data_IF_127095591487
#
_entry.id   IF_127095591487
#
_cell.length_a   1.000
_cell.length_b   1.000
_cell.length_c   1.000
_cell.angle_alpha   90.00
_cell.angle_beta   90.00
_cell.angle_gamma   90.00
#
_symmetry.space_group_name_H-M   'P 1'
#
loop_
_entity.id
_entity.type
_entity.pdbx_description
1 polymer ?
#
# COMPACT_ATOMS: atom_id res chain seq x y z
N UNK A 1 13.46 40.80 -4.56
CA UNK A 1 12.08 40.00 -4.32
C UNK A 1 12.49 38.72 -3.72
N UNK A 2 12.33 38.23 -2.39
CA UNK A 2 13.12 37.34 -2.08
C UNK A 2 12.42 35.68 -2.48
N UNK A 3 13.03 34.98 -3.45
CA UNK A 3 12.00 33.91 -3.60
C UNK A 3 12.16 33.14 -2.55
N UNK A 4 10.88 32.99 -2.15
CA UNK A 4 10.02 32.28 -0.86
C UNK A 4 10.32 30.73 -1.88
N UNK A 5 11.12 29.67 -1.15
CA UNK A 5 11.40 28.58 -1.34
C UNK A 5 10.48 28.10 -0.19
N UNK A 6 8.74 27.41 -0.98
CA UNK A 6 8.03 26.52 -0.77
C UNK A 6 8.90 25.20 -0.20
N UNK A 7 9.41 25.40 0.88
CA UNK A 7 10.15 23.71 1.61
C UNK A 7 8.79 22.78 1.73
N UNK A 8 8.31 21.72 1.13
CA UNK A 8 7.12 21.17 1.23
C UNK A 8 7.25 20.50 3.06
N UNK A 9 6.39 20.54 4.02
CA UNK A 9 7.06 20.35 5.20
C UNK A 9 6.75 18.75 4.70
N UNK A 10 7.66 18.13 5.89
CA UNK A 10 7.63 16.28 5.76
C UNK A 10 6.35 15.73 5.52
N UNK A 11 4.92 16.24 6.42
CA UNK A 11 3.83 15.84 6.41
C UNK A 11 3.56 15.78 5.01
N UNK A 12 3.13 17.12 4.18
CA UNK A 12 3.31 17.02 2.78
C UNK A 12 3.82 15.70 1.92
N UNK A 13 4.96 15.93 2.03
CA UNK A 13 5.52 14.67 1.31
C UNK A 13 5.29 13.22 1.49
N UNK A 14 4.89 12.78 2.99
CA UNK A 14 4.35 11.19 3.58
C UNK A 14 3.10 10.93 2.94
N UNK A 15 2.19 12.60 3.11
CA UNK A 15 0.54 12.23 2.63
C UNK A 15 0.86 11.69 0.92
N UNK A 16 1.66 12.52 0.08
CA UNK A 16 1.95 12.07 -0.97
C UNK A 16 2.73 10.69 -1.31
N UNK A 17 3.58 10.19 -0.87
CA UNK A 17 3.91 9.19 -0.76
C UNK A 17 2.64 7.84 -0.34
N UNK A 18 2.25 7.88 0.76
CA UNK A 18 1.06 6.94 1.49
C UNK A 18 0.15 6.79 0.01
N UNK A 19 -0.07 8.09 -0.49
CA UNK A 19 -1.35 7.73 -1.18
C UNK A 19 -0.82 7.47 -2.65
N UNK A 20 0.36 7.56 -2.86
CA UNK A 20 0.71 7.12 -4.55
C UNK A 20 1.14 5.59 -3.97
N UNK A 21 2.00 5.30 -3.40
CA UNK A 21 1.90 3.79 -2.49
C UNK A 21 0.51 2.91 -2.61
N UNK A 22 -0.36 3.16 -1.95
CA UNK A 22 -1.54 3.04 -2.05
C UNK A 22 -2.34 2.73 -3.08
N UNK A 23 -2.31 4.00 -3.84
CA UNK A 23 -2.88 3.53 -5.40
C UNK A 23 -2.38 2.83 -6.39
N UNK A 24 -1.04 2.23 -6.36
CA UNK A 24 -0.32 1.57 -7.38
C UNK A 24 -0.44 0.11 -6.68
N UNK A 25 -0.80 0.01 -5.30
CA UNK A 25 -1.52 -1.24 -5.08
C UNK A 25 -3.03 -1.83 -5.19
N UNK A 26 -4.04 -0.85 -5.37
CA UNK A 26 -5.21 -0.72 -5.78
C UNK A 26 -5.09 -1.51 -7.53
N UNK A 27 -4.50 -0.15 -8.05
CA UNK A 27 -4.17 -0.42 -9.45
C UNK A 27 -3.96 -2.10 -9.82
N UNK A 28 -2.84 -2.35 -9.16
CA UNK A 28 -1.95 -3.60 -9.38
C UNK A 28 -2.74 -4.93 -8.99
N UNK A 29 -3.74 -5.04 -7.99
CA UNK A 29 -4.52 -6.03 -7.72
C UNK A 29 -6.10 -5.85 -8.50
N UNK A 30 -6.46 -4.46 -8.67
CA UNK A 30 -7.35 -4.33 -9.96
C UNK A 30 -6.79 -5.18 -11.00
N UNK A 31 -5.40 -4.79 -12.02
CA UNK A 31 -5.57 -5.05 -13.26
C UNK A 31 -5.23 -6.96 -12.44
N UNK A 32 -4.79 -7.49 -11.71
CA UNK A 32 -4.63 -9.07 -11.53
C UNK A 32 -6.22 -9.30 -11.66
N UNK A 33 -7.21 -8.60 -10.99
CA UNK A 33 -8.83 -9.42 -11.15
C UNK A 33 -9.22 -8.92 -12.34
N UNK A 34 -8.84 -7.91 -13.18
CA UNK A 34 -9.28 -8.46 -14.95
C UNK A 34 -8.54 -9.17 -15.62
N UNK A 35 -7.10 -9.45 -15.39
CA UNK A 35 -6.42 -10.68 -15.71
C UNK A 35 -6.51 -11.98 -15.63
N UNK A 36 -7.35 -12.17 -14.35
CA UNK A 36 -8.01 -13.29 -13.89
C UNK A 36 -9.32 -13.28 -14.57
N UNK A 37 -9.97 -12.67 -15.01
CA UNK A 37 -11.51 -12.40 -15.44
C UNK A 37 -11.04 -12.89 -17.24
N UNK A 38 -9.54 -12.42 -18.16
CA UNK A 38 -9.90 -12.38 -19.09
C UNK A 38 -8.72 -13.85 -19.47
N UNK A 39 -8.47 -14.12 -18.52
CA UNK A 39 -7.76 -15.47 -18.62
C UNK A 39 -8.53 -16.73 -18.23
N UNK A 40 -9.83 -16.65 -17.49
CA UNK A 40 -10.98 -17.42 -17.82
C UNK A 40 -12.04 -17.42 -18.43
N UNK A 41 -11.77 -16.03 -19.59
CA UNK A 41 -12.55 -16.28 -21.05
C UNK A 41 -11.74 -16.51 -21.84
N UNK A 42 -10.88 -16.97 -22.22
CA UNK A 42 -9.52 -17.28 -22.91
C UNK A 42 -9.83 -18.99 -22.68
N UNK A 43 -9.31 -19.30 -21.55
CA UNK A 43 -9.90 -20.42 -21.22
C UNK A 43 -11.65 -21.37 -21.77
N UNK A 44 -12.52 -20.68 -21.66
CA UNK A 44 -13.40 -20.78 -21.87
C UNK A 44 -13.73 -20.71 -24.04
N UNK A 45 -12.59 -20.16 -24.54
CA UNK A 45 -12.51 -19.96 -25.77
C UNK A 45 -13.71 -18.45 -26.12
N UNK A 46 -14.07 -18.17 -25.33
CA UNK A 46 -15.59 -16.95 -25.46
C UNK A 46 -14.15 -15.50 -25.76
N UNK A 47 -14.86 -14.33 -26.63
CA UNK A 47 -14.10 -13.63 -26.88
C UNK A 47 -13.80 -12.58 -25.35
N UNK A 48 -12.54 -11.84 -24.75
CA UNK A 48 -12.21 -11.92 -23.84
C UNK A 48 -12.58 -10.26 -23.76
N UNK A 49 -13.38 -9.75 -24.34
CA UNK A 49 -13.78 -8.38 -24.15
C UNK A 49 -15.92 -8.72 -23.93
N UNK A 50 -16.08 -9.97 -23.85
CA UNK A 50 -17.65 -10.06 -23.92
C UNK A 50 -17.71 -9.75 -22.18
N UNK A 51 -18.11 -8.81 -21.94
CA UNK A 51 -19.15 -8.24 -20.88
C UNK A 51 -17.76 -7.06 -20.40
N UNK A 52 -17.78 -6.21 -20.48
CA UNK A 52 -16.49 -5.38 -19.66
C UNK A 52 -16.81 -5.00 -18.79
N UNK A 53 -18.66 -4.89 -18.03
CA UNK A 53 -18.51 -4.78 -16.80
C UNK A 53 -18.18 -6.06 -16.09
N UNK A 54 -18.19 -7.30 -16.28
CA UNK A 54 -17.64 -8.21 -15.06
C UNK A 54 -16.46 -8.32 -15.25
N UNK A 55 -15.45 -7.19 -16.08
CA UNK A 55 -13.91 -7.07 -15.67
C UNK A 55 -14.17 -6.49 -14.54
N UNK A 56 -14.87 -5.03 -15.27
CA UNK A 56 -14.66 -4.37 -13.90
C UNK A 56 -15.04 -4.45 -12.35
N UNK A 57 -16.17 -5.03 -12.20
CA UNK A 57 -16.48 -6.14 -11.12
C UNK A 57 -15.41 -7.10 -10.24
N UNK A 58 -14.86 -8.01 -11.29
CA UNK A 58 -13.85 -8.59 -10.74
C UNK A 58 -12.70 -7.52 -10.48
N UNK A 59 -12.40 -6.55 -11.14
CA UNK A 59 -10.79 -5.68 -10.83
C UNK A 59 -11.39 -5.01 -9.36
N UNK A 60 -12.78 -4.38 -9.26
CA UNK A 60 -12.81 -4.23 -7.81
C UNK A 60 -13.27 -4.69 -6.61
N UNK A 61 -13.42 -5.98 -6.79
CA UNK A 61 -13.61 -7.19 -6.51
C UNK A 61 -11.83 -7.76 -5.48
N UNK A 62 -11.21 -7.43 -6.55
CA UNK A 62 -9.43 -8.10 -6.27
C UNK A 62 -9.36 -6.75 -5.68
N UNK A 63 -9.23 -5.54 -6.39
CA UNK A 63 -8.63 -4.28 -5.27
C UNK A 63 -9.28 -4.37 -4.28
N UNK A 64 -10.48 -4.50 -3.76
CA UNK A 64 -10.99 -4.40 -2.40
C UNK A 64 -10.39 -5.19 -1.42
N UNK A 65 -10.23 -6.81 -2.02
CA UNK A 65 -9.49 -7.86 -1.28
C UNK A 65 -7.72 -7.06 -1.42
N UNK A 66 -7.06 -6.55 -2.10
CA UNK A 66 -5.61 -5.87 -2.30
C UNK A 66 -5.83 -4.85 -0.54
N UNK A 67 -6.76 -3.84 -1.09
CA UNK A 67 -6.51 -2.79 0.33
C UNK A 67 -7.29 -3.63 1.51
N UNK A 68 -7.94 -4.72 1.57
CA UNK A 68 -8.10 -5.40 2.94
C UNK A 68 -6.95 -6.26 3.24
N UNK A 69 -6.22 -6.86 2.42
CA UNK A 69 -4.18 -7.29 2.53
C UNK A 69 -3.40 -6.25 2.96
N UNK A 70 -3.36 -5.15 2.26
CA UNK A 70 -2.68 -4.46 2.81
C UNK A 70 -2.47 -3.82 4.14
N UNK A 71 -3.66 -3.60 5.02
CA UNK A 71 -4.21 -3.17 5.89
C UNK A 71 -3.52 -4.00 7.09
N UNK A 72 -3.65 -5.42 6.92
CA UNK A 72 -3.38 -6.28 7.57
C UNK A 72 -1.59 -6.17 7.76
N UNK A 73 -1.11 -5.62 7.07
CA UNK A 73 0.41 -5.79 6.41
C UNK A 73 1.08 -4.77 7.37
N UNK A 74 0.53 -3.67 6.69
CA UNK A 74 0.19 -2.34 8.10
C UNK A 74 0.57 -2.78 9.27
N UNK A 75 -0.68 -3.25 10.31
CA UNK A 75 -0.99 -3.11 11.26
C UNK A 75 0.60 -4.76 11.96
N UNK A 76 0.60 -5.23 11.19
CA UNK A 76 2.39 -6.16 11.42
C UNK A 76 3.11 -5.29 11.75
N UNK A 77 3.52 -4.71 10.33
CA UNK A 77 4.66 -3.36 10.29
C UNK A 77 4.40 -2.45 11.71
N UNK A 78 3.53 -2.13 11.70
CA UNK A 78 3.41 -1.15 13.19
C UNK A 78 3.77 -1.69 14.32
N UNK A 79 3.50 -2.83 14.15
CA UNK A 79 3.80 -3.51 15.34
C UNK A 79 5.30 -3.87 15.74
N UNK A 80 6.08 -4.37 14.50
CA UNK A 80 7.30 -4.29 14.78
C UNK A 80 8.22 -2.91 14.89
N UNK A 81 7.50 -2.22 14.08
CA UNK A 81 8.24 -1.06 14.16
C UNK A 81 7.94 -0.11 15.86
N UNK A 82 7.16 -0.57 16.34
CA UNK A 82 7.23 -0.05 17.92
C UNK A 82 7.91 -0.66 18.97
N UNK A 83 8.06 -2.33 18.53
CA UNK A 83 8.97 -3.56 19.12
C UNK A 83 10.54 -2.63 19.07
N UNK A 84 10.54 -2.38 17.73
CA UNK A 84 12.54 -1.45 17.04
C UNK A 84 12.40 -0.26 18.20
N UNK A 85 11.99 0.26 18.31
CA UNK A 85 12.04 1.96 18.96
C UNK A 85 11.82 1.61 20.54
N UNK A 86 11.07 0.30 20.90
CA UNK A 86 11.58 -0.10 22.28
C UNK A 86 13.00 -0.24 22.76
N UNK A 87 13.79 -1.16 21.88
CA UNK A 87 14.51 -1.47 21.94
C UNK A 87 15.90 -0.57 21.84
N UNK A 88 15.51 0.11 20.62
CA UNK A 88 16.34 1.53 20.22
C UNK A 88 16.68 2.53 21.58
N UNK A 89 15.42 2.63 22.14
CA UNK A 89 15.25 3.39 23.50
C UNK A 89 16.27 2.52 24.62
N UNK A 90 15.75 1.71 24.71
CA UNK A 90 16.51 0.44 25.63
C UNK A 90 18.11 1.16 25.50
N UNK A 91 18.52 0.60 24.41
CA UNK A 91 20.16 0.83 23.61
C UNK A 91 20.31 2.31 23.63
N UNK A 92 19.89 2.90 23.51
CA UNK A 92 20.22 5.01 23.91
C UNK A 92 20.48 4.74 25.36
N UNK A 93 19.17 4.28 26.41
CA UNK A 93 19.57 4.45 27.86
C UNK A 93 20.45 4.23 28.38
N UNK A 94 21.24 2.54 27.82
CA UNK A 94 22.82 1.68 28.31
C UNK A 94 23.41 2.74 27.58
N UNK A 95 23.72 3.26 26.70
CA UNK A 95 24.45 3.86 26.10
C UNK A 95 24.70 5.63 26.62
N UNK A 96 23.67 5.88 27.30
CA UNK A 96 23.68 7.37 27.93
C UNK A 96 24.49 7.11 29.71
N UNK A 97 24.43 5.88 30.26
CA UNK A 97 25.00 5.53 31.46
C UNK A 97 23.84 5.63 32.51
N UNK A 98 22.75 6.01 32.56
CA UNK A 98 21.80 6.12 33.28
C UNK A 98 21.35 5.18 34.04
N UNK A 99 21.57 4.59 35.76
CA UNK A 99 21.53 3.71 36.17
C UNK A 99 19.76 3.02 36.02
N UNK A 100 19.45 2.01 35.83
CA UNK A 100 17.63 1.35 35.61
C UNK A 100 17.51 1.83 37.04
#
# INVERSE_FOLDING_TARGET
>A
MPATILVPSKQAVEASQISQGQTLELAGWGLVGAFVRAWALGMQRRPVLERPHLHLLFAAGFAGIGYWVSKIEKAELDALERERDKLVKRRMLRLQGVPQ
#
